data_IF_316270893376
#
_entry.id   IF_316270893376
#
_cell.length_a   1.000
_cell.length_b   1.000
_cell.length_c   1.000
_cell.angle_alpha   90.00
_cell.angle_beta   90.00
_cell.angle_gamma   90.00
#
_symmetry.space_group_name_H-M   'P 1'
#
loop_
_entity.id
_entity.type
_entity.pdbx_description
1 polymer ?
#
# COMPACT_ATOMS: atom_id res chain seq x y z
N UNK A 1 -7.67 -6.29 -3.27
CA UNK A 1 -7.87 -7.43 -2.61
C UNK A 1 -7.36 -8.42 -3.02
N UNK A 2 -7.09 -9.60 -2.60
CA UNK A 2 -6.62 -11.22 -2.26
C UNK A 2 -7.70 -11.84 -3.46
N UNK A 3 -8.47 -11.74 -3.99
CA UNK A 3 -9.40 -12.28 -4.79
C UNK A 3 -10.66 -12.83 -3.73
N UNK A 4 -11.59 -12.60 -4.70
CA UNK A 4 -13.08 -13.36 -3.76
C UNK A 4 -13.58 -14.13 -4.66
N UNK A 5 -13.52 -15.25 -5.03
CA UNK A 5 -13.83 -16.18 -6.70
C UNK A 5 -15.87 -17.09 -6.28
N UNK A 6 -16.31 -17.23 -7.02
CA UNK A 6 -17.46 -17.42 -7.07
C UNK A 6 -17.58 -18.90 -5.79
N UNK A 7 -18.24 -18.62 -5.12
CA UNK A 7 -18.36 -19.75 -4.32
C UNK A 7 -17.60 -20.19 -3.02
N UNK A 8 -16.62 -19.18 -2.86
CA UNK A 8 -16.12 -18.64 -1.82
C UNK A 8 -16.32 -18.26 -0.75
N UNK A 9 -16.07 -19.11 0.31
CA UNK A 9 -16.86 -18.47 2.31
C UNK A 9 -15.94 -17.84 2.83
N UNK A 10 -16.04 -16.75 2.86
CA UNK A 10 -14.95 -15.76 3.71
C UNK A 10 -15.15 -15.85 5.21
N UNK A 11 -16.80 -16.33 5.68
CA UNK A 11 -16.74 -16.49 7.21
C UNK A 11 -17.71 -17.44 7.32
N UNK A 12 -17.73 -18.40 7.95
CA UNK A 12 -18.61 -19.25 8.23
C UNK A 12 -20.02 -18.50 9.24
N UNK A 13 -19.98 -17.50 9.07
CA UNK A 13 -20.81 -16.11 10.15
C UNK A 13 -21.43 -15.44 9.43
N UNK A 14 -20.16 -14.70 8.08
CA UNK A 14 -20.23 -13.21 7.40
C UNK A 14 -19.72 -13.56 6.55
N UNK A 15 -20.73 -14.14 5.28
CA UNK A 15 -19.94 -15.05 4.67
C UNK A 15 -19.59 -13.55 3.53
N UNK A 16 -20.25 -12.74 3.40
CA UNK A 16 -19.63 -11.81 2.71
C UNK A 16 -18.23 -10.70 2.68
N UNK A 17 -18.02 -11.51 4.36
CA UNK A 17 -16.81 -10.59 4.77
C UNK A 17 -15.13 -11.27 3.92
N UNK A 18 -14.86 -10.17 2.97
CA UNK A 18 -13.24 -10.75 2.44
C UNK A 18 -12.62 -10.01 3.16
N UNK A 19 -11.68 -11.78 3.73
CA UNK A 19 -10.74 -11.31 4.84
C UNK A 19 -9.31 -11.90 3.82
N UNK A 20 -8.39 -11.62 4.43
CA UNK A 20 -6.91 -11.39 4.10
C UNK A 20 -5.97 -12.69 4.36
N UNK A 21 -7.04 -13.78 4.32
CA UNK A 21 -6.28 -15.51 4.75
C UNK A 21 -5.14 -15.90 3.55
N UNK A 22 -5.28 -16.07 2.89
CA UNK A 22 -3.92 -15.67 1.81
C UNK A 22 -2.38 -15.24 2.24
N UNK A 23 -2.90 -14.11 1.88
CA UNK A 23 -1.86 -13.21 2.24
C UNK A 23 -1.30 -13.15 3.22
N UNK A 24 -2.29 -13.19 4.83
CA UNK A 24 -1.65 -13.48 5.77
C UNK A 24 -0.80 -14.81 5.94
N UNK A 25 -1.59 -16.30 5.24
CA UNK A 25 -0.94 -17.34 5.37
C UNK A 25 0.82 -16.94 4.81
N UNK A 26 0.95 -16.36 3.38
CA UNK A 26 2.14 -15.77 3.17
C UNK A 26 3.22 -15.12 4.11
N UNK A 27 2.67 -14.17 4.87
CA UNK A 27 3.44 -13.47 6.15
C UNK A 27 3.83 -14.63 7.09
N UNK A 28 2.96 -15.80 7.47
CA UNK A 28 3.12 -16.78 8.60
C UNK A 28 4.15 -17.68 7.92
N UNK A 29 4.14 -18.31 6.30
CA UNK A 29 5.25 -18.92 5.76
C UNK A 29 6.61 -18.03 5.97
N UNK A 30 6.69 -16.64 5.75
CA UNK A 30 7.89 -16.36 5.60
C UNK A 30 8.58 -16.06 6.58
N UNK A 31 7.95 -15.57 8.03
CA UNK A 31 8.45 -15.85 9.26
C UNK A 31 8.86 -17.44 10.02
N UNK A 32 7.72 -18.15 9.62
CA UNK A 32 8.35 -19.79 9.83
C UNK A 32 9.87 -19.87 8.65
N UNK A 33 10.03 -19.30 7.67
CA UNK A 33 11.56 -19.80 7.34
C UNK A 33 12.53 -18.72 7.59
N UNK A 34 12.17 -17.40 8.24
CA UNK A 34 13.57 -17.00 9.32
C UNK A 34 13.46 -17.95 10.39
N UNK A 35 12.63 -18.04 11.16
CA UNK A 35 12.59 -18.87 12.36
C UNK A 35 13.86 -20.19 12.10
N UNK A 36 13.86 -20.86 10.86
CA UNK A 36 14.48 -22.32 10.23
C UNK A 36 16.27 -21.94 9.73
N UNK A 37 16.03 -20.61 9.95
CA UNK A 37 17.51 -19.67 9.23
C UNK A 37 18.09 -19.22 10.92
N UNK A 38 17.19 -18.82 11.50
CA UNK A 38 17.77 -18.77 13.23
C UNK A 38 18.06 -20.54 13.64
N UNK A 39 17.48 -21.47 13.53
CA UNK A 39 17.47 -22.70 14.03
C UNK A 39 18.71 -23.52 13.19
N UNK A 40 18.86 -23.17 12.34
CA UNK A 40 19.95 -23.88 11.22
C UNK A 40 21.29 -23.00 11.85
N UNK A 41 21.64 -21.56 12.01
CA UNK A 41 22.49 -20.99 12.76
C UNK A 41 22.67 -21.39 14.00
N UNK A 42 22.13 -21.83 14.53
CA UNK A 42 22.50 -22.83 15.92
C UNK A 42 23.22 -23.76 15.89
N UNK A 43 23.22 -24.71 14.41
CA UNK A 43 24.06 -26.25 14.20
C UNK A 43 25.94 -25.42 14.13
N UNK A 44 25.68 -24.42 14.33
CA UNK A 44 27.36 -24.09 13.79
C UNK A 44 28.11 -24.14 15.60
N UNK A 45 29.08 -24.46 15.75
CA UNK A 45 30.15 -24.40 16.38
C UNK A 45 29.64 -25.26 17.81
N UNK A 46 28.76 -26.49 17.87
CA UNK A 46 28.19 -27.36 19.01
C UNK A 46 29.07 -28.94 18.39
N UNK A 47 29.26 -28.75 17.37
CA UNK A 47 30.01 -30.08 17.13
C UNK A 47 31.28 -30.08 17.76
N UNK A 48 31.12 -31.47 18.79
CA UNK A 48 32.51 -31.96 19.75
C UNK A 48 33.18 -32.67 19.02
N UNK A 49 33.31 -33.64 17.39
CA UNK A 49 34.11 -34.03 17.21
C UNK A 49 33.66 -34.08 15.47
N UNK A 50 34.56 -35.13 14.46
CA UNK A 50 34.10 -35.18 13.42
C UNK A 50 32.72 -36.18 13.19
N UNK A 51 32.89 -37.20 14.28
CA UNK A 51 31.79 -38.44 14.43
C UNK A 51 30.49 -37.58 14.48
N UNK A 52 30.06 -36.54 15.15
CA UNK A 52 29.13 -35.65 16.00
C UNK A 52 27.84 -35.63 15.10
N UNK A 53 26.86 -36.58 15.38
CA UNK A 53 25.42 -36.52 14.67
C UNK A 53 24.19 -35.20 14.85
N UNK A 54 24.79 -34.56 16.58
CA UNK A 54 23.80 -34.12 16.86
C UNK A 54 23.09 -33.07 16.36
N UNK A 55 23.75 -32.25 15.07
CA UNK A 55 23.52 -31.55 13.88
C UNK A 55 22.11 -32.33 13.01
N UNK A 56 22.35 -33.75 13.14
CA UNK A 56 21.95 -34.35 11.84
C UNK A 56 20.35 -34.69 12.44
N UNK A 57 19.35 -34.74 13.65
CA UNK A 57 17.89 -34.65 14.30
C UNK A 57 17.78 -33.43 13.58
N UNK A 58 18.54 -32.31 13.74
CA UNK A 58 17.38 -31.45 13.72
C UNK A 58 17.27 -30.92 11.94
N UNK A 59 18.29 -30.90 11.48
CA UNK A 59 18.34 -30.91 9.91
C UNK A 59 17.54 -32.16 8.85
N UNK A 60 17.19 -33.15 9.56
CA UNK A 60 16.17 -33.90 8.98
C UNK A 60 14.73 -33.62 9.07
N UNK A 61 14.49 -32.26 10.15
CA UNK A 61 13.09 -31.87 10.19
C UNK A 61 13.25 -30.08 9.53
N UNK A 62 14.20 -29.43 9.70
CA UNK A 62 14.09 -28.36 9.31
C UNK A 62 14.57 -28.03 8.20
N UNK A 63 15.33 -28.73 7.48
CA UNK A 63 15.45 -28.74 5.82
C UNK A 63 14.29 -29.68 5.06
N UNK A 64 13.58 -30.56 5.43
CA UNK A 64 12.58 -30.78 4.15
C UNK A 64 11.62 -29.94 4.45
N UNK A 65 11.03 -29.58 6.39
CA UNK A 65 9.77 -28.48 6.47
C UNK A 65 10.03 -27.07 5.54
N UNK A 66 11.69 -26.47 5.69
CA UNK A 66 11.74 -25.32 4.75
C UNK A 66 11.54 -25.25 3.06
N UNK A 67 11.45 -26.62 2.84
CA UNK A 67 11.44 -26.94 1.84
C UNK A 67 9.89 -26.83 1.53
N UNK A 68 9.16 -27.19 2.15
CA UNK A 68 7.69 -27.54 2.11
C UNK A 68 6.92 -25.84 2.29
N UNK A 69 7.60 -25.58 3.08
CA UNK A 69 7.23 -24.20 4.08
C UNK A 69 7.43 -23.41 2.02
N UNK A 70 8.27 -23.32 1.52
CA UNK A 70 9.07 -22.18 0.44
C UNK A 70 7.96 -22.47 -0.08
N UNK A 71 7.68 -23.84 -0.75
CA UNK A 71 7.00 -24.31 -1.52
C UNK A 71 5.01 -23.99 -1.74
N UNK A 72 4.92 -24.76 -0.34
CA UNK A 72 3.67 -23.71 0.01
C UNK A 72 3.22 -22.06 -0.04
N UNK A 73 4.62 -21.54 0.67
CA UNK A 73 4.54 -19.96 0.31
C UNK A 73 4.45 -19.71 -1.43
N UNK A 74 5.20 -20.08 -2.56
CA UNK A 74 5.12 -19.39 -3.57
C UNK A 74 3.85 -20.11 -4.60
N UNK A 75 3.26 -21.40 -4.30
CA UNK A 75 1.86 -21.57 -4.52
C UNK A 75 1.14 -20.50 -3.76
N UNK A 76 0.88 -20.67 -3.04
CA UNK A 76 -0.23 -18.96 -2.19
C UNK A 76 -0.25 -17.98 -2.77
N UNK A 77 1.30 -17.78 -2.85
CA UNK A 77 1.86 -16.30 -3.72
C UNK A 77 1.14 -16.65 -5.06
N UNK A 78 1.46 -17.43 -5.94
CA UNK A 78 0.53 -17.86 -7.19
C UNK A 78 -1.03 -17.81 -7.52
N UNK A 79 -1.51 -18.38 -6.84
CA UNK A 79 -2.87 -18.10 -6.16
C UNK A 79 -3.36 -16.77 -6.07
N UNK A 80 -2.57 -16.45 -5.35
CA UNK A 80 -2.89 -14.81 -4.97
C UNK A 80 -2.94 -13.70 -6.42
N UNK A 81 -1.87 -13.56 -6.76
CA UNK A 81 -1.06 -13.23 -7.56
C UNK A 81 -2.25 -13.67 -9.27
N UNK A 82 -3.15 -14.44 -9.19
CA UNK A 82 -4.13 -15.16 -10.48
C UNK A 82 -5.40 -14.74 -9.52
N UNK A 83 -5.79 -14.34 -8.64
CA UNK A 83 -7.30 -13.99 -8.50
C UNK A 83 -6.84 -12.07 -7.67
N UNK A 84 -6.11 -11.87 -7.07
CA UNK A 84 -6.32 -10.43 -6.87
C UNK A 84 -6.59 -9.53 -7.78
N UNK A 85 -7.21 -8.27 -7.07
CA UNK A 85 -7.81 -7.10 -8.24
C UNK A 85 -8.32 -6.50 -7.10
N UNK A 86 -8.89 -5.37 -8.03
CA UNK A 86 -9.27 -3.74 -7.36
C UNK A 86 -10.53 -3.69 -7.78
N UNK A 87 -11.40 -2.96 -6.95
CA UNK A 87 -12.40 -2.21 -7.21
C UNK A 87 -12.56 -0.45 -7.34
N UNK A 88 -12.10 -0.56 -9.30
CA UNK A 88 -12.13 0.80 -9.01
C UNK A 88 -13.30 2.33 -8.29
N UNK A 89 -14.66 1.95 -8.03
CA UNK A 89 -15.29 2.35 -7.75
C UNK A 89 -15.14 2.97 -6.37
N UNK A 90 -14.70 2.05 -5.61
CA UNK A 90 -14.67 2.13 -4.09
C UNK A 90 -13.14 3.09 -3.75
N UNK A 91 -11.40 2.74 -4.91
CA UNK A 91 -10.27 3.45 -5.10
C UNK A 91 -10.91 5.25 -5.33
N UNK A 92 -11.86 4.93 -6.42
CA UNK A 92 -12.51 6.68 -6.74
C UNK A 92 -13.21 7.37 -5.83
N UNK A 93 -14.21 6.82 -4.95
CA UNK A 93 -14.53 7.10 -3.40
C UNK A 93 -13.31 7.67 -2.43
N UNK A 94 -13.07 7.18 -2.00
CA UNK A 94 -11.61 6.91 -1.26
C UNK A 94 -10.61 8.16 -1.86
N UNK A 95 -10.46 7.92 -3.25
CA UNK A 95 -9.56 9.24 -3.63
C UNK A 95 -10.31 10.78 -3.73
N UNK A 96 -11.48 10.71 -4.09
CA UNK A 96 -12.08 11.62 -3.87
C UNK A 96 -12.35 12.36 -2.64
N UNK A 97 -12.38 11.54 -1.83
CA UNK A 97 -12.77 11.75 -0.21
C UNK A 97 -11.67 12.46 0.06
N UNK A 98 -10.02 12.16 -0.08
CA UNK A 98 -8.90 12.00 0.64
C UNK A 98 -7.64 12.85 -0.16
N UNK A 99 -8.11 13.46 -1.49
CA UNK A 99 -7.08 14.00 -2.44
C UNK A 99 -7.38 15.24 -2.34
N UNK A 100 -8.47 15.84 -1.45
CA UNK A 100 -8.03 17.80 -1.14
C UNK A 100 -6.69 17.60 0.07
N UNK A 101 -6.82 16.82 0.92
CA UNK A 101 -5.93 16.95 1.81
C UNK A 101 -4.52 16.47 1.24
N UNK A 102 -4.41 15.54 0.15
CA UNK A 102 -3.30 15.48 -0.04
C UNK A 102 -2.74 16.93 -1.08
N UNK A 103 -3.18 17.25 -1.22
CA UNK A 103 -2.74 18.85 -2.36
C UNK A 103 -2.74 19.72 -1.31
N UNK A 104 -3.15 19.45 0.00
CA UNK A 104 -2.43 21.12 1.09
C UNK A 104 -1.00 21.58 0.74
N UNK A 105 -0.38 20.54 -0.04
CA UNK A 105 1.43 21.48 0.13
C UNK A 105 1.08 21.97 -1.87
N UNK A 106 0.07 21.54 -2.46
CA UNK A 106 -0.06 22.23 -4.00
C UNK A 106 -0.58 23.41 -3.94
N UNK A 107 -1.60 23.48 -2.79
CA UNK A 107 -2.07 24.65 -2.03
C UNK A 107 -1.53 25.85 -1.38
N UNK A 108 -0.78 25.57 -0.94
CA UNK A 108 0.27 26.29 -0.08
C UNK A 108 1.53 26.71 -1.91
N UNK A 109 2.11 26.22 -1.79
CA UNK A 109 2.73 26.08 -3.42
C UNK A 109 1.86 27.44 -3.77
N UNK A 110 0.75 27.05 -4.55
CA UNK A 110 -0.10 28.45 -5.15
C UNK A 110 -0.41 29.50 -4.64
N UNK A 111 -0.63 29.55 -3.07
CA UNK A 111 -0.82 30.79 -2.25
C UNK A 111 0.28 31.73 -2.50
N UNK A 112 1.38 30.59 -2.16
CA UNK A 112 2.57 32.04 -2.04
C UNK A 112 3.43 32.10 -3.17
N UNK A 113 2.67 31.43 -4.94
CA UNK A 113 3.12 32.23 -5.59
C UNK A 113 1.85 33.41 -6.26
N UNK A 114 0.85 33.41 -5.63
CA UNK A 114 -0.19 34.47 -5.76
C UNK A 114 0.19 35.66 -4.46
N UNK A 115 1.50 35.64 -3.92
CA UNK A 115 1.73 36.70 -3.19
C UNK A 115 1.27 36.52 -1.45
N UNK A 116 0.80 34.99 -0.75
CA UNK A 116 0.71 35.37 0.28
C UNK A 116 2.31 34.50 1.01
N UNK A 117 2.13 35.25 2.40
CA UNK A 117 3.46 34.73 3.06
C UNK A 117 3.14 33.58 3.35
N UNK A 118 4.45 32.46 3.55
CA UNK A 118 4.17 30.83 3.43
C UNK A 118 3.58 30.69 4.32
N UNK A 119 3.84 31.22 5.87
CA UNK A 119 3.70 31.01 7.17
C UNK A 119 2.08 31.00 7.11
N UNK A 120 1.55 32.27 7.15
CA UNK A 120 0.52 32.42 7.12
C UNK A 120 -0.64 31.81 5.90
N UNK A 121 -0.27 31.13 4.85
CA UNK A 121 -1.10 30.26 3.79
C UNK A 121 -1.20 29.39 4.93
N UNK A 122 0.06 28.46 4.97
CA UNK A 122 -0.18 27.23 5.73
C UNK A 122 -0.93 27.27 7.39
N UNK A 123 -1.08 28.59 7.90
CA UNK A 123 -2.01 28.33 9.24
C UNK A 123 -3.02 28.45 8.56
N UNK A 124 -3.72 29.44 7.37
CA UNK A 124 -5.19 29.06 7.01
C UNK A 124 -5.15 27.33 6.73
N UNK A 125 -4.54 27.01 5.76
CA UNK A 125 -4.52 25.62 5.23
C UNK A 125 -4.92 24.43 6.68
N UNK A 126 -3.73 24.54 7.41
CA UNK A 126 -4.10 23.80 8.71
C UNK A 126 -5.19 23.59 9.57
N UNK A 127 -6.03 25.27 9.70
CA UNK A 127 -6.60 25.93 10.25
C UNK A 127 -8.58 25.41 9.40
N UNK A 128 -8.42 25.17 8.08
CA UNK A 128 -9.19 24.32 7.32
C UNK A 128 -9.49 23.23 6.72
N UNK A 129 -7.97 22.64 7.23
CA UNK A 129 -8.23 21.03 6.50
C UNK A 129 -8.50 20.15 8.30
N UNK A 130 -7.73 20.76 9.35
CA UNK A 130 -8.14 20.48 10.68
C UNK A 130 -10.24 19.98 10.66
N UNK A 131 -10.47 21.49 10.45
CA UNK A 131 -11.59 21.62 10.97
C UNK A 131 -12.48 20.68 9.63
N UNK A 132 -12.15 20.10 8.28
CA UNK A 132 -13.08 19.78 7.35
C UNK A 132 -12.80 17.80 7.89
N UNK A 133 -11.66 18.07 8.36
CA UNK A 133 -11.55 16.56 8.48
C UNK A 133 -12.08 16.01 10.03
N UNK A 134 -11.65 17.13 10.83
CA UNK A 134 -13.38 17.28 12.26
C UNK A 134 -14.43 17.02 11.82
N UNK A 135 -15.39 17.82 10.84
CA UNK A 135 -16.27 18.21 10.42
C UNK A 135 -16.96 16.44 10.47
N UNK A 136 -16.16 15.99 9.23
CA UNK A 136 -16.03 14.62 8.01
C UNK A 136 -16.39 13.81 8.84
N UNK A 137 -15.63 13.51 9.94
CA UNK A 137 -15.81 12.12 10.80
C UNK A 137 -17.33 12.77 11.75
N UNK A 138 -17.20 13.83 12.36
CA UNK A 138 -18.58 14.22 13.19
C UNK A 138 -19.83 14.06 12.75
N UNK A 139 -20.02 14.06 11.79
CA UNK A 139 -21.26 14.06 10.60
C UNK A 139 -21.19 13.00 9.83
N UNK A 140 -20.24 12.10 9.86
CA UNK A 140 -20.32 10.91 8.88
C UNK A 140 -19.88 11.08 7.01
N UNK A 141 -19.86 12.40 6.85
CA UNK A 141 -19.73 13.01 5.64
C UNK A 141 -18.69 12.36 4.64
N UNK A 142 -19.07 12.08 3.84
CA UNK A 142 -18.46 10.92 2.36
C UNK A 142 -17.71 12.38 1.60
N UNK A 143 -18.51 13.53 1.49
CA UNK A 143 -17.35 14.24 0.66
C UNK A 143 -16.96 15.84 1.59
N UNK A 144 -16.01 16.16 0.69
CA UNK A 144 -15.00 16.99 1.35
C UNK A 144 -14.78 18.04 0.61
N UNK A 145 -15.16 18.97 1.97
CA UNK A 145 -15.33 20.61 1.17
C UNK A 145 -13.83 21.33 1.18
N UNK A 146 -12.92 21.10 1.71
CA UNK A 146 -11.69 22.15 1.46
C UNK A 146 -11.84 22.96 0.67
N UNK A 147 -11.99 22.78 -0.68
CA UNK A 147 -11.31 23.55 -1.25
C UNK A 147 -12.85 24.60 -1.15
N UNK A 148 -13.89 24.63 -1.42
CA UNK A 148 -15.04 25.44 -1.07
C UNK A 148 -14.90 26.22 0.09
N UNK A 149 -14.02 25.67 1.65
CA UNK A 149 -13.57 26.75 2.54
C UNK A 149 -12.59 27.11 2.68
N UNK A 150 -11.68 27.11 1.96
CA UNK A 150 -10.19 27.44 1.69
C UNK A 150 -10.79 29.04 0.64
N UNK A 151 -11.44 28.44 -0.83
CA UNK A 151 -11.96 29.58 -1.27
C UNK A 151 -12.58 30.52 -0.39
N UNK A 152 -13.37 30.36 0.77
CA UNK A 152 -14.39 31.47 1.26
C UNK A 152 -13.60 32.31 2.33
N UNK A 153 -12.22 31.87 2.86
CA UNK A 153 -11.19 32.77 3.57
C UNK A 153 -10.78 34.03 3.00
N UNK A 154 -10.96 35.05 3.60
CA UNK A 154 -10.46 36.66 3.16
C UNK A 154 -9.26 36.78 2.25
N UNK A 155 -8.51 36.17 3.01
CA UNK A 155 -7.09 36.40 2.31
C UNK A 155 -6.58 35.75 1.04
N UNK A 156 -7.27 34.69 0.73
CA UNK A 156 -7.26 33.89 -0.05
C UNK A 156 -7.98 34.28 -1.18
N UNK A 157 -9.17 34.88 -1.26
CA UNK A 157 -10.19 35.55 -1.82
C UNK A 157 -9.44 36.90 -2.21
N UNK A 158 -8.77 37.61 -1.53
CA UNK A 158 -7.77 38.50 -1.45
C UNK A 158 -6.68 38.61 -2.28
N UNK A 159 -6.04 37.42 -2.41
CA UNK A 159 -4.79 36.34 -3.40
C UNK A 159 -5.42 36.13 -4.83
N UNK A 160 -6.60 36.29 -4.95
CA UNK A 160 -7.18 35.95 -6.24
C UNK A 160 -7.60 34.03 -6.39
N UNK A 161 -7.05 33.52 -4.90
CA UNK A 161 -7.84 32.06 -5.04
C UNK A 161 -9.02 31.20 -5.35
N UNK A 162 -9.50 31.54 -6.06
CA UNK A 162 -11.05 30.92 -6.48
C UNK A 162 -10.95 29.11 -6.22
N UNK A 163 -12.14 29.26 -6.08
CA UNK A 163 -12.52 27.48 -5.82
C UNK A 163 -11.96 26.81 -6.84
N UNK A 164 -12.43 26.93 -7.96
CA UNK A 164 -12.15 26.65 -9.71
C UNK A 164 -10.74 26.20 -9.37
N UNK A 165 -10.17 27.69 -9.33
CA UNK A 165 -8.53 27.28 -9.82
C UNK A 165 -7.71 26.12 -7.70
N UNK A 166 -8.27 26.23 -6.95
CA UNK A 166 -8.20 25.12 -6.06
C UNK A 166 -8.46 23.68 -6.47
N UNK A 167 -9.67 23.95 -6.96
CA UNK A 167 -10.11 22.75 -7.83
C UNK A 167 -9.28 21.93 -8.84
N UNK A 168 -8.75 22.82 -9.99
CA UNK A 168 -8.52 22.75 -10.86
C UNK A 168 -6.84 21.79 -10.74
N UNK A 169 -6.30 21.98 -8.87
CA UNK A 169 -5.25 21.14 -8.88
C UNK A 169 -5.89 19.61 -8.59
N UNK A 170 -6.79 19.59 -8.41
CA UNK A 170 -7.32 17.86 -8.11
C UNK A 170 -7.56 17.26 -9.53
N UNK A 171 -7.66 18.02 -11.04
CA UNK A 171 -8.15 17.19 -12.31
C UNK A 171 -6.98 16.33 -12.05
N UNK A 172 -5.99 16.62 -12.62
CA UNK A 172 -4.57 15.82 -12.27
C UNK A 172 -4.22 14.71 -11.63
N UNK A 173 -4.88 13.90 -11.63
CA UNK A 173 -4.66 12.72 -10.24
C UNK A 173 -3.49 12.18 -10.46
N UNK A 174 -2.66 12.35 -12.05
CA UNK A 174 -1.29 11.67 -11.81
C UNK A 174 -0.33 12.20 -10.89
N UNK A 175 -0.23 13.33 -11.28
CA UNK A 175 0.37 14.51 -10.37
C UNK A 175 0.72 13.99 -9.14
N UNK A 176 -0.41 13.59 -8.40
CA UNK A 176 -0.20 13.14 -7.02
C UNK A 176 0.76 11.39 -6.92
N UNK A 177 0.79 10.92 -7.95
CA UNK A 177 1.69 9.33 -8.30
C UNK A 177 2.98 9.84 -8.47
N UNK A 178 3.41 10.97 -8.19
CA UNK A 178 5.18 10.89 -7.76
C UNK A 178 5.59 10.24 -9.16
N UNK A 179 6.71 9.28 -8.84
CA UNK A 179 7.18 8.33 -9.60
C UNK A 179 7.54 7.28 -9.95
N UNK A 180 5.84 6.88 -9.54
CA UNK A 180 5.60 5.22 -9.16
C UNK A 180 5.25 4.30 -10.81
N UNK A 181 4.84 5.33 -11.84
CA UNK A 181 4.73 5.11 -12.94
C UNK A 181 6.56 4.24 -13.67
N UNK A 182 7.53 5.35 -13.43
CA UNK A 182 8.29 5.50 -13.61
C UNK A 182 9.07 4.00 -13.34
N UNK A 183 8.81 3.97 -12.11
CA UNK A 183 8.79 2.72 -11.40
C UNK A 183 8.61 1.69 -11.43
N UNK A 184 7.74 1.23 -11.75
CA UNK A 184 6.55 0.06 -12.32
C UNK A 184 7.42 -0.09 -13.81
N UNK A 185 7.80 0.70 -14.23
CA UNK A 185 8.32 0.89 -15.94
C UNK A 185 9.33 0.23 -15.98
N UNK A 186 10.23 0.47 -15.13
CA UNK A 186 11.63 0.17 -14.63
C UNK A 186 12.13 -1.34 -14.45
N UNK A 187 11.01 -1.31 -13.40
CA UNK A 187 10.32 -2.98 -13.08
C UNK A 187 10.53 -4.17 -14.00
N UNK A 188 9.48 -3.64 -15.11
CA UNK A 188 8.91 -4.20 -16.19
C UNK A 188 9.83 -4.73 -17.25
N UNK A 189 10.77 -3.28 -17.55
CA UNK A 189 11.76 -3.72 -17.51
C UNK A 189 13.16 -4.49 -17.65
N UNK A 190 13.02 -4.61 -16.49
CA UNK A 190 13.97 -5.69 -15.90
C UNK A 190 13.42 -6.77 -16.10
N UNK A 191 12.18 -7.22 -15.75
CA UNK A 191 11.48 -8.78 -15.88
C UNK A 191 11.16 -9.21 -17.57
N UNK A 192 10.89 -8.32 -18.18
CA UNK A 192 10.70 -9.00 -19.60
C UNK A 192 11.53 -10.05 -19.99
N UNK A 193 13.05 -9.77 -20.01
CA UNK A 193 13.90 -10.35 -20.40
C UNK A 193 14.03 -12.12 -20.13
N UNK A 194 13.90 -11.79 -18.64
CA UNK A 194 13.66 -13.16 -17.98
C UNK A 194 12.69 -13.85 -17.52
N UNK A 195 11.70 -13.29 -18.12
CA UNK A 195 10.32 -14.00 -18.64
C UNK A 195 10.31 -14.50 -19.87
N UNK A 196 11.41 -14.09 -21.05
CA UNK A 196 11.46 -14.38 -22.40
C UNK A 196 12.38 -15.91 -22.26
N UNK A 197 13.38 -15.25 -21.62
CA UNK A 197 14.48 -16.55 -21.51
C UNK A 197 13.30 -18.03 -20.79
N UNK A 198 12.72 -17.48 -19.47
CA UNK A 198 11.76 -18.95 -18.88
C UNK A 198 11.41 -19.25 -20.13
N UNK A 199 10.32 -19.17 -20.39
CA UNK A 199 9.31 -19.42 -22.27
C UNK A 199 9.92 -19.95 -22.91
N UNK A 200 11.15 -20.14 -23.05
CA UNK A 200 12.18 -20.88 -23.86
C UNK A 200 12.47 -22.24 -23.58
N UNK A 201 12.75 -22.26 -22.61
CA UNK A 201 13.45 -23.18 -21.49
C UNK A 201 11.92 -24.15 -20.88
N UNK A 202 10.88 -23.82 -20.75
CA UNK A 202 9.85 -24.48 -20.52
C UNK A 202 9.18 -25.25 -21.19
#
# INVERSE_FOLDING_TARGET
>A
TEGFVKGQVGSSVMPHKMNTRSTERICAFSNLLKMYVDGASRLSGDQWEEGDVSCSAIRRVLIPDAFYTTDGLLETTLTVLNQMGAYPEVISKEVERYLPFLATTEILSLAVKHGLGREQAHSIIKKHAVAEALWMREEGAETNKLMERLSSEPLFREAGLTESMLNGLLEDKRHFLGNAAAQIDAVFKKARPLLEEYKKEA
#
